data_IF_978044382285
#
_entry.id   IF_978044382285
#
_cell.length_a   1.000
_cell.length_b   1.000
_cell.length_c   1.000
_cell.angle_alpha   90.00
_cell.angle_beta   90.00
_cell.angle_gamma   90.00
#
_symmetry.space_group_name_H-M   'P 1'
#
loop_
_entity.id
_entity.type
_entity.pdbx_description
1 polymer ?
#
# COMPACT_ATOMS: atom_id res chain seq x y z
N UNK A 1 -8.13 17.00 -16.30
CA UNK A 1 -7.79 17.66 -14.80
C UNK A 1 -6.56 16.67 -14.19
N UNK A 2 -6.17 17.75 -13.27
CA UNK A 2 -4.90 17.45 -12.35
C UNK A 2 -5.89 16.44 -10.90
N UNK A 3 -5.33 15.37 -10.79
CA UNK A 3 -6.45 14.78 -9.39
C UNK A 3 -5.35 15.13 -8.57
N UNK A 4 -6.26 14.94 -7.31
CA UNK A 4 -5.63 15.37 -5.72
C UNK A 4 -5.55 13.54 -5.35
N UNK A 5 -3.52 13.31 -5.37
CA UNK A 5 -3.62 11.58 -4.76
C UNK A 5 -2.89 11.74 -3.14
N UNK A 6 -3.09 11.43 -2.32
CA UNK A 6 -2.64 11.46 -1.32
C UNK A 6 -1.79 9.74 -0.99
N UNK A 7 -0.45 9.58 -0.71
CA UNK A 7 0.43 8.62 -0.24
C UNK A 7 0.77 9.13 1.24
N UNK A 8 -0.03 7.79 1.93
CA UNK A 8 0.47 7.41 3.27
C UNK A 8 2.10 6.21 3.40
N UNK A 9 2.73 7.31 3.86
CA UNK A 9 3.87 6.25 3.73
C UNK A 9 4.72 6.81 2.25
N UNK A 10 4.76 7.75 1.30
CA UNK A 10 5.71 7.56 0.18
C UNK A 10 6.88 8.24 0.07
N UNK A 11 7.36 7.90 1.33
CA UNK A 11 8.90 8.61 1.13
C UNK A 11 9.56 7.78 0.95
N UNK A 12 9.82 6.22 0.88
CA UNK A 12 10.77 5.22 0.33
C UNK A 12 9.86 4.08 -0.60
N UNK A 13 10.84 3.63 -1.12
CA UNK A 13 10.22 2.30 -1.59
C UNK A 13 8.90 1.92 -2.37
N UNK A 14 7.58 1.21 -2.52
CA UNK A 14 6.67 1.56 -3.51
C UNK A 14 6.04 2.62 -3.47
N UNK A 15 5.80 3.35 -2.28
CA UNK A 15 5.22 4.74 -2.42
C UNK A 15 5.57 6.03 -2.95
N UNK A 16 7.49 5.89 -3.14
CA UNK A 16 8.22 6.57 -3.60
C UNK A 16 8.21 6.69 -5.13
N UNK A 17 7.99 5.23 -5.40
CA UNK A 17 7.87 5.23 -6.62
C UNK A 17 6.94 5.08 -7.89
N UNK A 18 5.54 5.19 -6.73
CA UNK A 18 4.31 5.69 -7.31
C UNK A 18 4.02 7.02 -6.98
N UNK A 19 4.81 7.97 -6.24
CA UNK A 19 5.18 9.79 -6.25
C UNK A 19 5.90 10.00 -7.78
N UNK A 20 6.70 9.12 -8.11
CA UNK A 20 7.86 9.24 -9.07
C UNK A 20 7.21 9.12 -10.29
N UNK A 21 5.97 8.21 -10.02
CA UNK A 21 5.32 7.92 -11.71
C UNK A 21 4.26 8.93 -11.80
N UNK A 22 3.56 9.42 -10.87
CA UNK A 22 2.54 10.59 -10.97
C UNK A 22 2.77 12.05 -10.63
N UNK A 23 4.05 12.14 -10.14
CA UNK A 23 3.59 13.48 -9.82
C UNK A 23 3.25 14.98 -11.54
N UNK A 24 4.28 14.69 -12.54
CA UNK A 24 3.92 15.35 -13.18
C UNK A 24 2.50 15.57 -14.29
N UNK A 25 1.53 14.33 -13.98
CA UNK A 25 0.56 14.59 -14.22
C UNK A 25 -0.61 14.62 -12.71
N UNK A 26 -0.47 14.74 -12.07
CA UNK A 26 -1.19 15.24 -10.73
C UNK A 26 -0.45 15.93 -9.73
N UNK A 27 -1.06 16.35 -8.91
CA UNK A 27 -1.07 17.07 -7.21
C UNK A 27 -1.00 16.04 -6.67
N UNK A 28 0.15 15.73 -6.08
CA UNK A 28 0.77 14.46 -5.08
C UNK A 28 1.12 14.75 -3.92
N UNK A 29 0.31 14.24 -2.71
CA UNK A 29 0.41 14.64 -1.15
C UNK A 29 1.15 13.45 -0.69
N UNK A 30 2.31 13.70 0.29
CA UNK A 30 2.95 12.53 0.38
C UNK A 30 3.14 12.52 2.36
N UNK A 31 2.26 11.75 2.98
CA UNK A 31 2.11 11.85 4.48
C UNK A 31 3.21 11.05 4.69
N UNK A 32 4.47 11.10 5.70
CA UNK A 32 5.22 10.53 5.97
C UNK A 32 5.92 11.12 7.17
N UNK A 33 6.76 10.13 7.74
CA UNK A 33 7.85 10.44 9.13
C UNK A 33 9.10 11.21 8.46
N UNK A 34 9.62 10.59 7.48
CA UNK A 34 10.75 10.86 7.06
C UNK A 34 10.28 11.88 5.74
N UNK A 35 11.12 13.03 5.88
CA UNK A 35 11.05 14.00 4.17
C UNK A 35 11.63 13.13 3.00
N UNK A 36 11.23 13.27 2.18
CA UNK A 36 11.75 12.52 0.95
C UNK A 36 13.24 13.53 0.18
N UNK A 37 13.91 12.46 -0.09
CA UNK A 37 15.22 12.48 -0.18
C UNK A 37 15.64 13.16 -1.64
N UNK A 38 14.98 13.93 -2.42
CA UNK A 38 14.75 13.63 -4.08
C UNK A 38 14.28 15.10 -4.11
N UNK A 39 15.37 16.03 -4.76
CA UNK A 39 14.92 17.48 -4.78
C UNK A 39 14.23 17.63 -6.47
N UNK A 40 14.22 16.78 -7.30
CA UNK A 40 13.64 17.64 -8.12
C UNK A 40 12.30 16.40 -8.44
N UNK A 41 11.14 16.46 -6.95
CA UNK A 41 10.23 15.57 -6.97
C UNK A 41 9.38 16.67 -6.74
N UNK A 42 8.70 17.42 -7.39
CA UNK A 42 7.43 18.19 -7.51
C UNK A 42 6.54 17.64 -6.63
N UNK A 43 5.78 17.50 -5.30
CA UNK A 43 5.13 16.56 -4.30
C UNK A 43 4.72 17.59 -3.36
N UNK A 44 4.30 17.75 -2.80
CA UNK A 44 3.41 18.31 -1.38
C UNK A 44 3.86 17.25 0.13
N UNK A 45 4.96 17.07 1.16
CA UNK A 45 5.24 16.61 1.97
C UNK A 45 4.88 16.97 3.07
N UNK A 46 3.89 16.24 3.73
CA UNK A 46 3.48 16.54 5.11
C UNK A 46 4.27 15.51 6.14
N UNK A 47 4.31 16.26 7.35
CA UNK A 47 5.06 15.21 8.34
C UNK A 47 3.59 14.43 8.96
N UNK A 48 3.70 12.90 9.02
CA UNK A 48 2.84 12.24 9.91
C UNK A 48 3.44 10.94 10.47
N UNK A 49 2.70 10.55 11.44
CA UNK A 49 2.84 9.03 11.76
C UNK A 49 1.59 8.40 12.14
N UNK A 50 1.69 7.57 11.67
CA UNK A 50 0.16 7.18 11.51
C UNK A 50 -0.28 6.56 12.27
N UNK A 51 0.52 5.85 13.92
CA UNK A 51 0.32 5.67 14.94
C UNK A 51 -0.11 6.23 15.54
N UNK A 52 0.41 7.44 16.09
CA UNK A 52 0.25 8.98 16.80
C UNK A 52 -0.58 9.82 16.07
N UNK A 53 -0.48 10.27 14.90
CA UNK A 53 -1.11 11.70 14.84
C UNK A 53 -2.31 11.48 14.01
N UNK A 54 -3.27 13.10 13.90
CA UNK A 54 -4.64 12.48 13.57
C UNK A 54 -4.18 12.84 11.86
N UNK A 55 -4.78 12.41 10.92
CA UNK A 55 -5.00 12.96 9.82
C UNK A 55 -5.62 13.90 9.62
N UNK A 56 -6.88 14.21 9.84
CA UNK A 56 -7.47 15.31 10.32
C UNK A 56 -6.57 16.56 10.28
N UNK A 57 -5.79 17.04 10.79
CA UNK A 57 -4.70 17.76 11.53
C UNK A 57 -3.76 18.29 10.10
N UNK A 58 -3.24 17.49 9.09
CA UNK A 58 -3.09 18.01 7.94
C UNK A 58 -3.34 18.97 6.77
N UNK A 59 -2.49 19.82 6.47
CA UNK A 59 -3.28 20.77 5.29
C UNK A 59 -3.68 20.21 4.18
N UNK A 60 -4.21 19.23 3.57
CA UNK A 60 -4.82 18.82 2.42
C UNK A 60 -6.00 19.64 1.82
N UNK A 61 -5.91 19.19 0.43
CA UNK A 61 -7.22 20.03 -0.36
C UNK A 61 -8.54 19.45 0.23
N UNK A 62 -9.84 20.29 0.28
CA UNK A 62 -11.12 20.24 0.39
C UNK A 62 -11.53 18.60 -0.64
N UNK A 63 -11.18 18.10 -1.75
CA UNK A 63 -11.52 16.96 -2.45
C UNK A 63 -10.43 16.42 -3.00
N UNK A 64 -10.09 14.98 -2.32
CA UNK A 64 -9.07 13.80 -2.53
C UNK A 64 -9.64 12.88 -3.85
N UNK A 65 -9.00 12.95 -4.78
CA UNK A 65 -9.17 12.13 -5.65
C UNK A 65 -8.34 10.58 -5.91
N UNK A 66 -7.81 10.34 -4.44
CA UNK A 66 -7.13 9.47 -4.63
C UNK A 66 -6.68 8.77 -3.15
N UNK A 67 -6.46 7.47 -2.99
CA UNK A 67 -5.40 7.28 -1.39
C UNK A 67 -4.97 6.38 -1.67
N UNK A 68 -3.47 5.95 -1.04
CA UNK A 68 -2.58 5.15 -1.49
C UNK A 68 -2.14 4.80 0.08
N UNK A 69 -2.64 3.57 0.75
CA UNK A 69 -2.11 3.53 2.08
C UNK A 69 -0.67 2.36 1.86
N UNK A 70 0.57 2.87 2.22
CA UNK A 70 2.13 2.25 1.73
C UNK A 70 2.15 1.68 3.46
N UNK A 71 2.14 1.97 4.44
CA UNK A 71 2.35 1.52 6.15
C UNK A 71 2.27 0.27 5.85
N UNK A 72 3.42 -0.58 5.91
CA UNK A 72 3.33 -2.28 6.35
C UNK A 72 4.87 -2.19 7.45
N UNK A 73 5.11 -3.82 7.44
CA UNK A 73 6.04 -4.42 8.12
C UNK A 73 6.52 -5.70 7.87
N UNK A 74 7.95 -6.19 7.44
CA UNK A 74 8.13 -7.56 7.60
C UNK A 74 8.71 -8.13 9.04
N UNK A 75 8.11 -8.33 9.55
CA UNK A 75 8.26 -9.64 10.68
C UNK A 75 7.88 -10.97 10.74
N UNK A 76 9.16 -11.69 9.81
CA UNK A 76 8.86 -12.69 9.89
C UNK A 76 9.69 -13.69 11.15
N UNK A 77 8.43 -14.58 12.00
CA UNK A 77 8.91 -15.18 13.12
C UNK A 77 8.47 -16.53 12.93
N UNK A 78 8.99 -17.48 13.39
CA UNK A 78 7.85 -18.93 13.88
C UNK A 78 6.80 -18.29 14.72
N UNK A 79 5.33 -19.14 14.48
CA UNK A 79 4.47 -19.37 15.17
C UNK A 79 4.68 -19.09 16.89
N UNK A 80 5.55 -20.14 17.36
CA UNK A 80 5.92 -20.71 18.66
C UNK A 80 6.77 -19.50 19.28
N UNK A 81 7.53 -18.21 18.64
CA UNK A 81 8.19 -16.96 19.25
C UNK A 81 7.63 -16.05 19.18
N UNK A 82 5.95 -16.07 18.22
CA UNK A 82 5.12 -14.50 18.53
C UNK A 82 4.58 -14.71 19.40
N UNK A 83 4.71 -13.52 19.97
CA UNK A 83 3.18 -13.34 21.33
C UNK A 83 2.12 -12.31 20.82
N UNK A 84 1.10 -12.54 21.42
CA UNK A 84 -0.05 -11.56 21.09
C UNK A 84 0.59 -10.16 20.69
N UNK A 85 1.12 -9.54 21.39
CA UNK A 85 1.33 -8.17 21.13
C UNK A 85 1.91 -8.14 19.92
N UNK A 86 3.04 -9.29 19.47
CA UNK A 86 3.38 -9.08 17.97
C UNK A 86 2.17 -8.88 17.01
N UNK A 87 1.13 -9.51 17.07
CA UNK A 87 -0.11 -9.78 16.53
C UNK A 87 -0.79 -7.89 16.69
N UNK A 88 -0.59 -7.79 17.92
CA UNK A 88 -1.19 -6.48 17.79
C UNK A 88 -0.68 -5.19 17.31
N UNK A 89 0.60 -5.31 17.33
CA UNK A 89 1.54 -4.62 16.61
C UNK A 89 1.41 -4.19 15.41
N UNK A 90 1.51 -5.48 14.75
CA UNK A 90 1.30 -5.50 13.18
C UNK A 90 -0.68 -5.40 12.50
N UNK A 91 -1.43 -5.49 13.55
CA UNK A 91 -2.70 -4.96 13.15
C UNK A 91 -3.13 -3.87 13.62
N UNK A 92 -1.85 -2.86 14.27
CA UNK A 92 -1.97 -1.08 14.56
C UNK A 92 -1.81 -0.35 13.24
N UNK A 93 -0.01 -1.12 12.79
CA UNK A 93 0.53 -0.25 11.56
C UNK A 93 -0.49 -0.61 10.29
N UNK A 94 -0.47 -1.91 10.24
CA UNK A 94 -1.67 -2.41 8.55
C UNK A 94 -2.96 -1.95 8.55
N UNK A 95 -3.48 -2.43 9.63
CA UNK A 95 -5.09 -2.20 9.73
C UNK A 95 -5.98 -1.23 10.31
N UNK A 96 -5.73 -1.32 12.14
CA UNK A 96 -6.09 0.27 12.71
C UNK A 96 -5.73 1.48 11.58
N UNK A 97 -4.22 1.60 11.28
CA UNK A 97 -4.15 2.99 10.79
C UNK A 97 -5.00 3.56 9.70
N UNK A 98 -4.62 2.39 9.05
CA UNK A 98 -5.25 2.21 7.71
C UNK A 98 -6.92 2.65 8.27
N UNK A 99 -7.28 2.14 8.84
CA UNK A 99 -9.23 2.90 9.17
C UNK A 99 -9.26 3.69 9.80
N UNK A 100 -8.44 4.54 10.80
CA UNK A 100 -8.29 5.57 11.18
C UNK A 100 -7.65 6.95 9.87
N UNK A 101 -7.04 6.89 8.93
CA UNK A 101 -6.97 7.63 8.00
C UNK A 101 -7.98 7.41 7.05
N UNK A 102 -9.12 6.39 6.68
CA UNK A 102 -9.23 6.09 5.67
C UNK A 102 -11.00 7.44 6.18
N UNK A 103 -11.04 6.75 7.41
CA UNK A 103 -12.54 7.58 8.16
C UNK A 103 -12.17 8.89 8.54
N UNK A 104 -10.73 9.33 8.86
CA UNK A 104 -10.70 10.92 8.79
C UNK A 104 -10.76 11.66 7.41
N UNK A 105 -10.23 10.78 6.66
CA UNK A 105 -10.50 11.36 5.20
C UNK A 105 -12.00 11.18 4.15
N UNK A 106 -12.48 10.40 5.03
CA UNK A 106 -14.02 10.30 4.39
C UNK A 106 -14.88 11.12 3.74
N UNK A 107 -14.81 13.02 4.26
CA UNK A 107 -15.31 13.90 3.95
C UNK A 107 -14.76 14.11 2.82
N UNK A 108 -13.78 14.18 2.38
CA UNK A 108 -12.57 14.94 1.43
C UNK A 108 -12.87 13.83 0.11
N UNK A 109 -12.69 12.62 0.57
CA UNK A 109 -12.83 11.66 -0.60
C UNK A 109 -14.42 11.66 -1.49
N UNK A 110 -15.28 12.07 -0.20
CA UNK A 110 -16.63 11.96 -1.06
C UNK A 110 -16.84 13.80 -1.83
N UNK A 111 -16.35 14.10 -2.33
CA UNK A 111 -15.98 15.72 -2.75
C UNK A 111 -15.60 15.23 -4.23
N UNK A 112 -14.74 13.96 -4.47
CA UNK A 112 -14.58 13.39 -5.88
C UNK A 112 -15.90 12.80 -6.43
N UNK A 113 -15.87 13.25 -7.59
CA UNK A 113 -16.95 12.24 -8.39
C UNK A 113 -16.54 10.83 -8.19
N UNK A 114 -15.22 10.13 -8.33
CA UNK A 114 -15.58 8.57 -7.92
C UNK A 114 -13.77 8.51 -7.51
N UNK A 115 -13.48 9.00 -6.43
CA UNK A 115 -12.50 8.68 -5.51
C UNK A 115 -11.92 7.31 -5.66
N UNK A 116 -10.16 6.92 -5.48
CA UNK A 116 -10.07 5.49 -6.20
C UNK A 116 -8.50 4.89 -5.11
N UNK A 117 -9.21 4.49 -3.85
CA UNK A 117 -8.48 4.16 -2.91
C UNK A 117 -7.88 2.82 -2.95
N UNK A 118 -6.28 2.68 -2.62
CA UNK A 118 -5.39 1.26 -3.54
C UNK A 118 -4.51 1.11 -2.15
N UNK A 119 -4.75 -0.10 -1.29
CA UNK A 119 -4.07 -0.93 -0.42
C UNK A 119 -3.56 -1.52 -0.84
N UNK A 120 -2.31 -2.28 0.15
CA UNK A 120 -1.47 -3.09 -0.23
C UNK A 120 -1.57 -4.48 0.92
N UNK A 121 -1.55 -5.64 0.20
CA UNK A 121 -1.97 -7.03 0.58
C UNK A 121 -0.67 -7.91 1.20
N UNK A 122 -0.78 -9.09 0.78
CA UNK A 122 0.63 -10.01 0.80
C UNK A 122 -0.29 -11.03 -0.05
N UNK A 123 0.74 -11.38 -1.39
CA UNK A 123 0.69 -12.93 -1.89
C UNK A 123 0.34 -13.86 -0.52
N UNK A 124 1.30 -13.86 0.38
CA UNK A 124 1.00 -14.68 1.85
C UNK A 124 -0.30 -15.18 2.19
N UNK A 125 -1.35 -13.98 2.50
CA UNK A 125 -2.54 -14.32 2.66
C UNK A 125 -3.42 -15.30 1.50
N UNK A 126 -2.52 -15.33 0.16
CA UNK A 126 -3.59 -16.61 -1.16
C UNK A 126 -2.86 -17.34 -0.65
N UNK A 127 -1.53 -17.91 -0.26
CA UNK A 127 -1.19 -19.14 -1.11
C UNK A 127 -0.67 -19.45 0.75
N UNK A 128 -0.52 -18.53 1.87
CA UNK A 128 -0.22 -19.12 3.14
C UNK A 128 1.28 -19.39 3.29
N UNK A 129 1.74 -18.62 4.18
CA UNK A 129 3.44 -18.79 4.04
C UNK A 129 4.01 -19.14 5.04
N UNK A 130 5.12 -19.86 5.56
CA UNK A 130 5.80 -20.48 6.60
C UNK A 130 6.40 -18.76 7.44
N UNK A 131 6.03 -18.74 8.78
CA UNK A 131 6.61 -17.72 9.42
C UNK A 131 5.77 -16.57 9.11
N UNK A 132 4.96 -16.00 8.34
CA UNK A 132 3.98 -14.77 8.35
C UNK A 132 2.74 -14.56 9.28
N UNK A 133 2.29 -15.78 10.12
CA UNK A 133 1.09 -15.55 10.75
C UNK A 133 0.50 -14.44 10.99
N UNK A 134 1.37 -13.37 11.38
CA UNK A 134 0.79 -11.97 12.10
C UNK A 134 0.51 -11.51 10.88
N UNK A 135 1.55 -11.26 10.06
CA UNK A 135 1.28 -10.22 9.01
C UNK A 135 0.15 -10.61 7.95
N UNK A 136 0.43 -11.84 7.43
CA UNK A 136 -0.84 -12.17 7.09
C UNK A 136 -2.51 -12.04 7.10
N UNK A 137 -2.44 -12.73 8.99
CA UNK A 137 -3.76 -12.14 9.88
C UNK A 137 -4.31 -10.54 9.37
N UNK A 138 -3.07 -9.36 9.31
CA UNK A 138 -3.29 -7.91 9.51
C UNK A 138 -3.20 -7.95 8.12
N UNK A 139 -2.76 -8.41 6.81
CA UNK A 139 -3.09 -8.05 5.24
C UNK A 139 -3.90 -8.79 5.17
N UNK A 140 -4.89 -10.14 5.58
CA UNK A 140 -6.18 -10.30 5.16
C UNK A 140 -7.26 -9.68 5.63
N UNK A 141 -7.45 -8.91 6.94
CA UNK A 141 -8.02 -8.13 7.03
C UNK A 141 -7.99 -6.86 6.91
N UNK A 142 -7.08 -6.54 5.69
CA UNK A 142 -7.44 -5.32 4.98
C UNK A 142 -7.93 -5.81 3.57
N UNK A 143 -8.21 -6.97 2.97
CA UNK A 143 -8.91 -7.49 2.12
C UNK A 143 -10.12 -7.66 2.19
N UNK A 144 -10.60 -8.05 3.73
CA UNK A 144 -11.89 -8.00 3.78
C UNK A 144 -12.46 -7.17 3.82
N UNK A 145 -11.84 -6.18 4.47
CA UNK A 145 -11.95 -4.62 4.54
C UNK A 145 -12.70 -3.84 3.80
N UNK A 146 -11.64 -3.78 2.37
CA UNK A 146 -12.03 -3.27 1.25
C UNK A 146 -12.82 -3.59 0.88
N UNK A 147 -13.23 -4.99 0.53
CA UNK A 147 -14.51 -5.36 -0.22
C UNK A 147 -15.28 -4.51 0.42
N UNK A 148 -15.58 -4.56 1.46
CA UNK A 148 -17.28 -3.77 2.49
C UNK A 148 -17.18 -2.60 1.54
N UNK A 149 -15.86 -2.49 1.94
CA UNK A 149 -15.88 -0.98 1.96
C UNK A 149 -16.45 -0.22 0.37
N UNK A 150 -15.88 -1.11 -0.71
CA UNK A 150 -15.85 -0.98 -1.93
C UNK A 150 -17.71 -1.26 -2.12
N UNK A 151 -18.04 -1.95 -1.82
CA UNK A 151 -19.56 -2.80 -1.61
C UNK A 151 -20.48 -1.05 -0.75
N UNK A 152 -20.19 -0.49 -0.14
CA UNK A 152 -20.60 0.52 0.80
C UNK A 152 -21.25 2.10 0.01
N UNK A 153 -19.73 2.12 -1.02
CA UNK A 153 -19.48 3.33 -1.13
C UNK A 153 -19.40 3.55 -2.56
N UNK A 154 -19.42 2.84 -3.21
CA UNK A 154 -19.94 2.00 -5.08
C UNK A 154 -21.31 3.35 -4.51
N UNK A 155 -21.04 4.30 -6.14
CA UNK A 155 -20.63 4.53 -7.05
C UNK A 155 -19.60 5.68 -6.54
N UNK A 156 -19.66 6.05 -5.63
CA UNK A 156 -18.73 7.49 -5.09
C UNK A 156 -17.23 7.03 -5.19
N UNK A 157 -16.85 5.51 -4.57
CA UNK A 157 -15.53 5.26 -4.12
C UNK A 157 -15.06 3.85 -4.96
N UNK A 158 -14.21 3.94 -5.86
CA UNK A 158 -13.50 2.78 -5.98
C UNK A 158 -12.76 2.11 -4.75
N UNK A 159 -12.56 1.01 -4.27
CA UNK A 159 -11.41 0.71 -3.61
C UNK A 159 -10.98 -0.63 -3.71
N UNK A 160 -9.53 -1.16 -3.98
CA UNK A 160 -9.03 -2.01 -4.31
C UNK A 160 -7.12 -2.00 -3.53
N UNK A 161 -7.23 -3.92 -4.18
CA UNK A 161 -6.10 -4.17 -3.01
C UNK A 161 -5.15 -5.02 -4.26
N UNK A 162 -4.05 -4.07 -3.98
CA UNK A 162 -3.23 -4.87 -4.34
C UNK A 162 -2.04 -5.95 -3.27
N UNK A 163 -1.87 -6.97 -4.15
CA UNK A 163 -1.26 -8.26 -3.42
C UNK A 163 0.04 -8.33 -4.24
N UNK A 164 1.32 -7.66 -2.97
CA UNK A 164 2.53 -8.13 -4.07
C UNK A 164 2.91 -9.74 -3.32
N UNK A 165 4.22 -10.08 -4.13
CA UNK A 165 5.25 -10.91 -3.27
C UNK A 165 6.15 -9.97 -3.20
N UNK A 166 7.57 -10.48 -2.68
CA UNK A 166 8.53 -10.30 -2.48
C UNK A 166 9.39 -9.23 -3.51
N UNK A 167 9.43 -7.62 -3.15
CA UNK A 167 9.60 -6.48 -3.94
C UNK A 167 10.50 -6.00 -3.58
N UNK A 168 11.42 -5.89 -4.21
CA UNK A 168 13.02 -5.32 -3.62
C UNK A 168 12.84 -3.75 -3.03
N UNK A 169 13.08 -3.54 -1.88
CA UNK A 169 12.62 -1.90 -1.16
C UNK A 169 13.42 -2.46 0.20
N UNK A 170 13.70 -1.51 0.83
CA UNK A 170 14.17 -0.99 1.68
C UNK A 170 13.62 -1.57 2.79
N UNK A 171 12.43 -1.88 3.33
CA UNK A 171 11.70 -3.03 3.86
C UNK A 171 11.78 -4.29 3.62
N UNK A 172 12.47 -4.99 2.27
CA UNK A 172 12.99 -6.08 2.35
C UNK A 172 14.34 -6.48 2.19
N UNK A 173 15.38 -5.60 2.54
CA UNK A 173 16.94 -5.15 2.09
C UNK A 173 17.40 -6.64 2.59
N UNK A 174 17.03 -6.71 4.21
CA UNK A 174 17.70 -8.15 5.32
C UNK A 174 17.11 -9.73 4.22
N UNK A 175 16.28 -9.56 3.67
CA UNK A 175 15.76 -10.77 2.69
C UNK A 175 16.55 -11.03 1.74
N UNK A 176 16.85 -10.09 0.89
CA UNK A 176 17.60 -9.32 -0.36
C UNK A 176 19.42 -9.34 -0.32
N UNK A 177 19.99 -9.04 0.90
CA UNK A 177 21.12 -8.15 1.20
C UNK A 177 22.08 -9.44 0.71
N UNK A 178 21.95 -10.57 0.23
CA UNK A 178 23.32 -11.40 -0.81
C UNK A 178 22.75 -11.91 -1.98
N UNK A 179 23.69 -11.95 -2.85
CA UNK A 179 23.18 -12.55 -4.17
C UNK A 179 22.68 -13.98 -3.85
N UNK A 180 22.89 -15.17 -3.84
CA UNK A 180 22.47 -16.05 -3.03
C UNK A 180 21.37 -16.30 -2.22
N UNK A 181 20.67 -15.40 -1.38
CA UNK A 181 19.59 -15.10 -1.48
C UNK A 181 18.44 -14.59 -2.21
N UNK A 182 18.73 -13.63 -3.03
CA UNK A 182 18.08 -13.26 -4.14
C UNK A 182 17.93 -14.26 -5.32
N UNK A 183 19.07 -14.54 -5.73
CA UNK A 183 19.03 -16.08 -6.79
C UNK A 183 17.73 -16.81 -5.89
N UNK A 184 17.53 -17.29 -4.79
CA UNK A 184 16.65 -18.17 -4.18
C UNK A 184 15.53 -18.00 -4.08
N UNK A 185 14.95 -16.42 -4.01
CA UNK A 185 13.80 -15.46 -4.06
C UNK A 185 13.28 -15.44 -5.59
N UNK A 186 14.37 -15.24 -6.57
CA UNK A 186 14.14 -15.04 -7.57
C UNK A 186 13.53 -16.76 -8.16
N UNK A 187 14.27 -17.72 -7.81
CA UNK A 187 13.66 -18.94 -8.27
C UNK A 187 12.53 -19.37 -7.83
N UNK A 188 12.16 -18.95 -6.81
CA UNK A 188 10.63 -18.89 -6.13
C UNK A 188 9.45 -18.45 -7.40
N UNK A 189 9.76 -17.21 -8.08
CA UNK A 189 8.47 -16.79 -8.55
C UNK A 189 8.79 -17.84 -9.73
N UNK A 190 7.58 -17.77 -10.41
CA UNK A 190 7.53 -18.22 -12.65
C UNK A 190 8.23 -17.38 -13.34
N UNK A 191 8.18 -16.00 -12.86
CA UNK A 191 9.07 -14.88 -13.23
C UNK A 191 10.39 -15.09 -13.80
N UNK A 192 10.69 -15.95 -12.82
CA UNK A 192 12.62 -16.13 -12.26
C UNK A 192 12.75 -14.82 -12.10
N UNK A 193 12.40 -14.05 -11.53
CA UNK A 193 12.83 -12.78 -10.57
C UNK A 193 12.04 -11.93 -9.19
N UNK A 194 12.77 -11.30 -8.44
CA UNK A 194 11.48 -10.59 -7.59
C UNK A 194 11.35 -9.07 -8.05
N UNK A 195 10.37 -9.01 -7.78
CA UNK A 195 9.77 -7.73 -8.12
C UNK A 195 10.04 -6.57 -8.17
N UNK A 196 9.97 -5.99 -8.91
CA UNK A 196 10.54 -4.65 -8.89
C UNK A 196 9.58 -3.34 -8.19
N UNK A 197 9.93 -2.32 -7.33
CA UNK A 197 8.95 -1.04 -7.09
C UNK A 197 7.91 -0.37 -7.82
N UNK A 198 8.50 -0.58 -9.43
CA UNK A 198 7.87 -0.19 -10.74
C UNK A 198 6.95 -1.38 -11.19
N UNK A 199 6.95 -2.39 -10.84
CA UNK A 199 5.85 -3.53 -11.14
C UNK A 199 4.71 -3.03 -10.28
N UNK A 200 4.96 -2.55 -9.11
CA UNK A 200 4.00 -2.76 -8.50
C UNK A 200 3.03 -1.07 -8.19
N UNK A 201 3.89 -0.19 -8.67
CA UNK A 201 3.52 1.24 -8.92
C UNK A 201 2.94 1.46 -10.15
N UNK A 202 2.90 0.53 -11.22
CA UNK A 202 2.16 0.21 -12.63
C UNK A 202 0.95 -0.15 -12.46
N UNK A 203 0.61 -1.11 -11.21
CA UNK A 203 -0.60 -1.59 -10.96
C UNK A 203 -1.53 -0.66 -10.53
N UNK A 204 -0.94 -0.11 -9.43
CA UNK A 204 -1.08 0.69 -8.14
C UNK A 204 -1.87 2.31 -9.22
N UNK A 205 -1.00 2.52 -10.19
CA UNK A 205 -1.03 4.02 -11.57
C UNK A 205 -2.72 3.41 -11.87
N UNK A 206 -1.90 2.09 -12.73
CA UNK A 206 -3.39 1.88 -13.00
C UNK A 206 -4.71 1.86 -12.57
N UNK A 207 -4.74 1.30 -11.32
CA UNK A 207 -6.17 1.35 -10.39
C UNK A 207 -6.37 3.17 -9.79
N UNK A 208 -5.29 3.56 -10.07
CA UNK A 208 -5.92 5.45 -9.98
C UNK A 208 -6.77 6.23 -11.26
N UNK A 209 -6.18 5.36 -12.51
CA UNK A 209 -6.48 6.32 -13.02
C UNK A 209 -8.12 6.07 -13.46
N UNK A 210 -8.51 6.34 -14.67
CA UNK A 210 -9.89 5.89 -15.61
C UNK A 210 -10.27 4.84 -16.23
N UNK A 211 -8.24 4.37 -16.55
CA UNK A 211 -9.16 3.35 -17.49
C UNK A 211 -9.68 1.56 -16.19
N UNK A 212 -9.26 1.77 -15.10
CA UNK A 212 -9.50 0.92 -13.87
C UNK A 212 -11.49 1.58 -13.70
N UNK A 213 -11.89 2.47 -14.42
CA UNK A 213 -13.08 2.97 -14.05
C UNK A 213 -14.43 1.47 -13.57
N UNK A 214 -14.14 0.54 -14.16
CA UNK A 214 -15.04 -0.60 -13.57
C UNK A 214 -14.75 -1.72 -12.99
N UNK A 215 -13.13 -1.20 -11.68
CA UNK A 215 -12.74 -2.41 -11.24
C UNK A 215 -12.99 -1.67 -9.75
N UNK A 216 -13.30 -2.27 -9.03
CA UNK A 216 -13.52 -2.26 -7.49
C UNK A 216 -13.73 -3.61 -6.33
N UNK A 217 -13.34 -3.56 -5.38
CA UNK A 217 -13.73 -4.45 -4.76
C UNK A 217 -12.80 -5.90 -4.81
N UNK A 218 -11.33 -6.13 -5.91
CA UNK A 218 -10.55 -6.58 -6.30
C UNK A 218 -9.78 -6.58 -5.45
N UNK A 219 -9.29 -7.62 -5.13
CA UNK A 219 -7.32 -8.00 -4.35
C UNK A 219 -6.81 -8.55 -5.43
N UNK A 220 -5.40 -7.63 -6.07
CA UNK A 220 -4.93 -7.96 -7.58
C UNK A 220 -3.43 -8.40 -7.05
N UNK A 221 -3.06 -9.62 -7.57
CA UNK A 221 -1.82 -10.46 -7.41
C UNK A 221 -1.00 -9.94 -8.20
N UNK A 222 0.50 -9.13 -7.86
CA UNK A 222 1.24 -8.61 -8.65
C UNK A 222 2.46 -9.87 -7.88
N UNK A 223 2.59 -10.58 -8.19
CA UNK A 223 3.41 -11.60 -7.82
C UNK A 223 4.75 -12.13 -8.35
N UNK A 224 4.82 -12.22 -9.63
CA UNK A 224 5.48 -13.49 -10.55
C UNK A 224 4.63 -14.11 -10.95
N UNK A 225 3.60 -14.52 -10.86
CA UNK A 225 2.72 -16.11 -10.84
C UNK A 225 3.24 -16.84 -9.24
N UNK A 226 3.83 -16.41 -7.98
CA UNK A 226 4.03 -17.09 -7.18
C UNK A 226 2.58 -17.46 -6.63
N UNK A 227 1.51 -16.93 -6.83
CA UNK A 227 0.33 -17.76 -6.53
C UNK A 227 -1.03 -17.96 -7.72
N UNK A 228 -0.18 -18.35 -8.42
CA UNK A 228 -1.29 -19.63 -9.67
C UNK A 228 -1.01 -21.13 -8.69
#
# INVERSE_FOLDING_TARGET
MKKNILLIGGSTGIGLEIAKKLYKNHNIYIASRNKIDHDNLEVTHLEFDVLKDDISSLDLPEQLDGLVYCPGSINLKPFKMLKPKDFEQEMQLNFFGLIKVVNGLMPKLKESNQASLVFFSSVAVKVGMPFHTSVAAAKGAIEGFAKSLAAEYAPSLRVNVVSPSLTDTPLAEKLLNNDKKKEKMDQRHPLKRVGTTADIANMTAFLLSEESSWITGQVLGVDGGLST
#
